data_IF_416149996888
#
_entry.id   IF_416149996888
#
_cell.length_a   1.000
_cell.length_b   1.000
_cell.length_c   1.000
_cell.angle_alpha   90.00
_cell.angle_beta   90.00
_cell.angle_gamma   90.00
#
_symmetry.space_group_name_H-M   'P 1'
#
loop_
_entity.id
_entity.type
_entity.pdbx_description
1 polymer ?
#
# COMPACT_ATOMS: atom_id res chain seq x y z
N UNK A 1 13.45 -4.63 -1.26
CA UNK A 1 12.49 -3.80 -1.44
C UNK A 1 11.47 -5.18 -2.82
N UNK A 2 12.01 -6.23 -3.56
CA UNK A 2 11.04 -7.19 -4.25
C UNK A 2 10.29 -8.07 -3.62
N UNK A 3 11.44 -8.46 -2.46
CA UNK A 3 10.67 -9.47 -1.61
C UNK A 3 9.72 -8.97 -0.57
N UNK A 4 9.89 -8.05 -0.54
CA UNK A 4 8.81 -6.94 0.73
C UNK A 4 7.44 -7.08 -0.58
N UNK A 5 7.33 -6.15 -1.77
CA UNK A 5 6.46 -5.58 -2.58
C UNK A 5 5.81 -6.91 -2.60
N UNK A 6 6.51 -8.45 -3.35
CA UNK A 6 5.88 -9.71 -3.42
C UNK A 6 5.09 -9.65 -1.74
N UNK A 7 5.75 -9.71 -0.74
CA UNK A 7 4.94 -10.59 0.32
C UNK A 7 3.55 -9.38 0.47
N UNK A 8 4.03 -8.05 0.63
CA UNK A 8 2.65 -7.09 0.52
C UNK A 8 1.56 -7.62 -0.40
N UNK A 9 1.48 -7.63 -1.94
CA UNK A 9 1.10 -8.38 -2.97
C UNK A 9 0.06 -9.33 -2.42
N UNK A 10 0.19 -10.49 -1.52
CA UNK A 10 0.26 -11.94 -1.33
C UNK A 10 -0.50 -11.06 0.01
N UNK A 11 -0.12 -10.57 0.86
CA UNK A 11 -1.15 -9.63 2.19
C UNK A 11 -1.91 -9.22 1.28
N UNK A 12 -2.26 -8.26 0.62
CA UNK A 12 -3.29 -7.29 -0.09
C UNK A 12 -4.53 -8.58 -0.37
N UNK A 13 -3.67 -9.50 -1.65
CA UNK A 13 -4.85 -10.72 -2.05
C UNK A 13 -5.70 -11.38 -0.38
N UNK A 14 -5.05 -11.46 0.10
CA UNK A 14 -5.43 -12.38 1.38
C UNK A 14 -6.29 -11.54 2.37
N UNK A 15 -6.42 -10.09 2.54
CA UNK A 15 -6.88 -9.77 3.21
C UNK A 15 -8.46 -9.35 2.34
N UNK A 16 -8.13 -8.91 1.41
CA UNK A 16 -9.60 -8.83 0.52
C UNK A 16 -10.19 -9.97 0.59
N UNK A 17 -10.01 -11.59 0.63
CA UNK A 17 -10.39 -12.69 0.60
C UNK A 17 -11.26 -12.36 2.40
N UNK A 18 -10.45 -12.11 3.46
CA UNK A 18 -10.68 -11.51 4.89
C UNK A 18 -11.85 -10.29 4.61
N UNK A 19 -11.75 -9.41 4.04
CA UNK A 19 -12.67 -8.88 4.16
C UNK A 19 -14.23 -8.85 4.33
N UNK A 20 -14.98 -9.96 3.65
CA UNK A 20 -16.05 -10.34 4.14
C UNK A 20 -16.87 -9.64 2.92
N UNK A 21 -16.53 -9.13 1.86
CA UNK A 21 -16.59 -8.54 0.63
C UNK A 21 -16.61 -9.37 -0.84
N UNK A 22 -17.37 -9.11 -1.20
CA UNK A 22 -17.43 -10.18 -2.42
C UNK A 22 -16.68 -9.49 -3.57
N UNK A 23 -15.45 -8.74 -3.95
CA UNK A 23 -14.91 -8.35 -4.94
C UNK A 23 -14.69 -8.55 -5.97
N UNK A 24 -15.01 -7.61 -7.29
CA UNK A 24 -15.48 -8.07 -8.80
C UNK A 24 -13.12 -8.18 -9.54
N UNK A 25 -13.49 -9.43 -10.53
CA UNK A 25 -11.39 -9.82 -10.77
C UNK A 25 -11.00 -8.68 -10.81
N UNK A 26 -11.19 -7.79 -11.66
CA UNK A 26 -10.26 -6.97 -11.71
C UNK A 26 -9.56 -6.00 -10.37
N UNK A 27 -10.97 -5.96 -9.27
CA UNK A 27 -10.67 -5.07 -8.09
C UNK A 27 -9.53 -5.89 -7.59
N UNK A 28 -9.68 -7.30 -7.58
CA UNK A 28 -8.65 -8.25 -6.96
C UNK A 28 -7.13 -8.46 -7.84
N UNK A 29 -7.40 -8.19 -9.22
CA UNK A 29 -6.09 -8.30 -9.93
C UNK A 29 -5.49 -6.95 -9.37
N UNK A 30 -6.40 -5.54 -9.13
CA UNK A 30 -5.34 -4.15 -8.79
C UNK A 30 -5.01 -4.04 -7.60
N UNK A 31 -5.63 -4.77 -6.72
CA UNK A 31 -5.38 -4.54 -5.17
C UNK A 31 -3.54 -5.61 -5.20
N UNK A 32 -3.71 -6.49 -5.67
CA UNK A 32 -2.25 -7.39 -6.21
C UNK A 32 -1.54 -6.90 -6.42
N UNK A 33 -1.37 -5.92 -7.62
CA UNK A 33 -0.61 -5.36 -8.41
C UNK A 33 -0.31 -3.97 -7.46
N UNK A 34 -1.03 -3.29 -7.21
CA UNK A 34 -0.71 -2.43 -6.24
C UNK A 34 0.09 -2.26 -5.10
N UNK A 35 -0.27 -3.66 -4.50
CA UNK A 35 0.47 -3.87 -3.20
C UNK A 35 1.99 -4.19 -3.59
N UNK A 36 2.00 -5.10 -5.33
CA UNK A 36 3.13 -5.38 -6.09
C UNK A 36 3.92 -4.54 -5.95
N UNK A 37 3.82 -3.16 -6.99
CA UNK A 37 4.02 -1.79 -6.90
C UNK A 37 4.12 -0.88 -6.79
N UNK A 38 3.79 -0.94 -5.06
CA UNK A 38 3.70 0.54 -4.34
C UNK A 38 4.82 1.24 -4.09
N UNK A 39 6.29 0.19 -4.18
CA UNK A 39 7.28 0.94 -3.90
C UNK A 39 8.32 1.13 -5.20
N UNK A 40 7.50 0.72 -6.40
CA UNK A 40 8.07 1.14 -7.19
C UNK A 40 8.70 2.26 -7.64
N UNK A 41 8.36 3.30 -7.20
CA UNK A 41 9.02 4.94 -7.49
C UNK A 41 10.55 4.52 -6.58
N UNK A 42 10.58 4.38 -5.52
CA UNK A 42 11.56 4.38 -4.43
C UNK A 42 12.70 3.66 -5.23
N UNK A 43 12.41 3.04 -6.17
CA UNK A 43 13.67 1.87 -6.59
C UNK A 43 14.62 3.10 -7.84
N UNK A 44 13.57 4.24 -8.01
CA UNK A 44 15.31 4.90 -8.39
C UNK A 44 15.40 6.54 -7.66
N UNK A 45 14.35 6.48 -6.59
CA UNK A 45 14.29 7.89 -5.91
C UNK A 45 15.23 7.52 -4.45
N UNK A 46 15.41 6.12 -3.97
CA UNK A 46 15.92 5.63 -2.72
C UNK A 46 14.83 6.23 -1.57
N UNK A 47 14.70 5.45 -0.97
CA UNK A 47 13.87 5.32 0.45
C UNK A 47 14.43 6.81 1.01
N UNK A 48 13.66 7.48 0.66
CA UNK A 48 13.57 8.70 1.77
C UNK A 48 12.63 7.91 3.20
N UNK A 49 13.57 8.10 4.16
CA UNK A 49 12.43 7.49 5.89
C UNK A 49 12.18 8.20 6.35
N UNK A 50 11.10 7.63 6.75
CA UNK A 50 9.42 8.73 6.94
C UNK A 50 9.55 9.61 8.38
N UNK A 51 10.86 9.39 8.78
CA UNK A 51 11.15 10.62 9.88
C UNK A 51 11.84 12.18 9.18
N UNK A 52 12.51 11.46 8.46
CA UNK A 52 12.94 12.51 7.28
C UNK A 52 11.37 13.15 6.51
N UNK A 53 11.02 12.71 6.14
CA UNK A 53 9.25 13.22 4.95
C UNK A 53 8.56 13.71 5.81
N UNK A 54 8.66 13.47 7.44
CA UNK A 54 7.46 14.26 8.30
C UNK A 54 8.65 15.41 9.63
N UNK A 55 9.43 15.81 8.86
CA UNK A 55 10.31 16.60 9.51
C UNK A 55 9.89 18.08 8.82
N UNK A 56 9.23 18.64 8.31
CA UNK A 56 8.63 19.84 7.60
C UNK A 56 7.40 19.54 7.17
N UNK A 57 6.57 20.71 7.59
CA UNK A 57 4.83 20.83 7.10
C UNK A 57 5.09 21.17 5.24
N UNK A 58 5.04 20.37 4.55
CA UNK A 58 4.93 20.64 3.20
C UNK A 58 6.23 19.81 2.22
N UNK A 59 7.04 19.11 3.01
CA UNK A 59 7.63 18.68 2.57
C UNK A 59 7.25 17.12 1.93
N UNK A 60 6.67 16.27 2.40
CA UNK A 60 5.44 15.38 1.54
C UNK A 60 5.61 15.38 0.07
N UNK A 61 4.79 16.88 0.39
CA UNK A 61 4.27 17.15 -1.07
C UNK A 61 5.21 17.44 -2.15
N UNK A 62 6.66 18.16 -1.67
CA UNK A 62 7.83 18.38 -2.31
C UNK A 62 7.84 16.94 -2.82
N UNK A 63 8.52 15.97 -2.01
CA UNK A 63 9.03 14.91 -2.03
C UNK A 63 8.38 14.25 -3.51
N UNK A 64 6.75 13.93 -3.10
CA UNK A 64 6.13 13.17 -4.61
C UNK A 64 6.20 14.21 -5.48
N UNK A 65 6.65 15.30 -5.79
CA UNK A 65 6.45 16.15 -7.08
C UNK A 65 8.14 15.60 -7.46
N UNK A 66 8.96 15.15 -6.35
CA UNK A 66 10.49 14.97 -7.18
C UNK A 66 10.27 13.52 -7.62
N UNK A 67 9.51 12.74 -7.03
CA UNK A 67 9.25 11.17 -7.30
C UNK A 67 8.85 11.28 -8.61
N UNK A 68 7.86 11.68 -9.02
CA UNK A 68 6.62 12.03 -10.15
C UNK A 68 7.38 12.31 -11.11
N UNK A 69 8.29 13.20 -10.87
CA UNK A 69 9.51 13.31 -12.20
C UNK A 69 10.21 12.66 -12.23
N UNK A 70 10.83 11.70 -11.49
CA UNK A 70 11.84 10.79 -11.23
C UNK A 70 11.28 9.97 -12.03
N UNK A 71 10.08 9.41 -11.90
CA UNK A 71 9.64 8.25 -12.55
C UNK A 71 9.01 8.34 -14.29
N UNK A 72 8.77 9.71 -14.24
CA UNK A 72 8.26 10.01 -15.83
C UNK A 72 9.78 10.09 -16.39
N UNK A 73 10.86 10.81 -15.83
CA UNK A 73 12.09 10.97 -16.42
C UNK A 73 12.83 9.10 -16.28
N UNK A 74 12.86 8.26 -15.50
CA UNK A 74 13.58 7.24 -16.00
C UNK A 74 12.61 6.18 -15.43
N UNK A 75 11.51 5.93 -14.94
CA UNK A 75 10.67 4.65 -15.44
C UNK A 75 10.26 4.73 -16.24
N UNK A 76 9.14 5.73 -16.86
CA UNK A 76 8.48 5.66 -17.99
C UNK A 76 9.17 5.21 -19.33
N UNK A 77 10.31 5.77 -19.77
CA UNK A 77 11.08 5.78 -21.27
C UNK A 77 11.37 4.09 -21.25
N UNK A 78 11.17 3.21 -19.76
CA UNK A 78 11.80 1.55 -19.95
C UNK A 78 10.51 0.93 -20.08
N UNK A 79 9.21 1.42 -19.83
CA UNK A 79 7.93 0.59 -19.96
C UNK A 79 7.35 1.01 -21.49
N UNK A 80 7.10 -0.37 -21.91
CA UNK A 80 5.78 -0.68 -23.07
C UNK A 80 4.78 -0.34 -23.00
N UNK A 81 4.53 1.10 -23.90
CA UNK A 81 3.42 1.78 -23.87
C UNK A 81 2.41 1.08 -23.50
N UNK A 82 1.87 0.03 -24.28
CA UNK A 82 0.79 -1.08 -23.35
C UNK A 82 0.48 -1.51 -22.49
N UNK A 83 1.31 -1.39 -21.08
CA UNK A 83 1.22 -1.28 -19.68
C UNK A 83 2.09 -0.36 -18.82
N UNK A 84 2.41 0.60 -19.34
CA UNK A 84 2.77 1.43 -18.60
C UNK A 84 1.39 2.71 -18.18
N UNK A 85 0.77 2.69 -18.94
CA UNK A 85 -0.57 3.43 -17.91
C UNK A 85 -1.39 2.72 -16.76
N UNK A 86 -0.88 1.73 -16.77
CA UNK A 86 -1.43 0.39 -15.90
C UNK A 86 -0.51 0.37 -14.79
N UNK A 87 0.93 0.36 -14.89
CA UNK A 87 2.14 0.77 -13.70
C UNK A 87 1.46 1.86 -13.23
N UNK A 88 1.65 2.90 -13.93
CA UNK A 88 1.52 4.28 -13.66
C UNK A 88 -0.24 4.34 -12.36
N UNK A 89 -1.12 3.95 -12.82
CA UNK A 89 -2.21 3.72 -11.87
C UNK A 89 -1.80 2.75 -10.38
N UNK A 90 -0.80 2.10 -10.82
CA UNK A 90 -0.78 1.27 -9.50
C UNK A 90 0.19 1.98 -8.35
N UNK A 91 0.72 2.81 -9.32
CA UNK A 91 2.03 3.87 -8.08
C UNK A 91 1.77 4.84 -7.65
N UNK A 92 1.01 5.60 -8.72
CA UNK A 92 -0.18 6.82 -7.93
C UNK A 92 -1.09 6.48 -6.91
N UNK A 93 -0.88 7.79 -6.04
CA UNK A 93 -1.84 7.16 -4.47
C UNK A 93 -1.97 6.02 -4.25
N UNK A 94 -0.77 5.40 -4.51
CA UNK A 94 -0.78 3.41 -4.01
C UNK A 94 -2.14 3.56 -2.64
N UNK A 95 -1.70 4.28 -1.41
CA UNK A 95 -2.53 4.14 -0.36
C UNK A 95 -4.20 4.64 -0.44
N UNK A 96 -4.81 5.55 -1.78
CA UNK A 96 -5.68 6.08 -1.70
C UNK A 96 -6.78 4.65 -1.98
N UNK A 97 -7.99 4.89 -1.43
CA UNK A 97 -9.43 3.98 -2.53
C UNK A 97 -9.41 4.67 -3.67
N UNK A 98 -9.67 4.16 -4.31
CA UNK A 98 -10.16 5.22 -6.46
C UNK A 98 -10.40 3.89 -7.34
N UNK A 99 -11.54 4.62 -8.20
CA UNK A 99 -12.29 4.00 -8.87
C UNK A 99 -11.30 5.33 -10.36
N UNK A 100 -12.11 4.50 -11.37
CA UNK A 100 -11.52 4.92 -12.67
C UNK A 100 -13.55 5.44 -13.14
N UNK A 101 -14.01 6.63 -13.32
CA UNK A 101 -15.05 6.67 -13.60
C UNK A 101 -15.43 7.98 -14.60
N UNK A 102 -15.80 7.99 -16.27
CA UNK A 102 -15.61 8.78 -17.13
C UNK A 102 -14.18 8.95 -17.54
N UNK A 103 -13.40 8.16 -17.47
CA UNK A 103 -12.13 8.77 -18.04
C UNK A 103 -10.74 9.10 -16.57
N UNK A 104 -11.46 9.40 -15.13
CA UNK A 104 -10.95 10.53 -14.40
C UNK A 104 -10.82 9.20 -13.57
N UNK A 105 -9.22 9.40 -12.38
CA UNK A 105 -9.63 8.44 -11.24
C UNK A 105 -10.27 9.45 -10.33
N UNK A 106 -10.74 8.67 -9.28
CA UNK A 106 -11.69 9.62 -8.26
C UNK A 106 -11.23 8.72 -6.82
N UNK A 107 -10.85 9.31 -5.87
CA UNK A 107 -10.96 8.59 -4.36
C UNK A 107 -12.22 8.63 -4.49
N UNK A 108 -12.86 7.55 -3.68
CA UNK A 108 -13.79 6.68 -3.02
C UNK A 108 -13.86 6.00 -1.44
N UNK A 109 -14.85 6.27 -1.17
CA UNK A 109 -14.94 5.39 -0.03
C UNK A 109 -15.07 3.76 -0.19
N UNK A 110 -14.54 3.20 1.30
CA UNK A 110 -14.91 1.33 0.85
C UNK A 110 -16.63 1.26 0.66
N UNK A 111 -16.96 1.66 1.54
CA UNK A 111 -18.84 1.74 1.04
C UNK A 111 -19.31 1.92 -0.76
N UNK A 112 -18.81 3.11 -1.24
CA UNK A 112 -18.59 3.12 -2.66
C UNK A 112 -18.04 2.31 -3.35
N UNK A 113 -16.80 1.96 -2.85
CA UNK A 113 -15.99 0.45 -3.65
C UNK A 113 -17.40 -0.34 -3.70
N UNK A 114 -17.59 -0.68 -2.99
CA UNK A 114 -18.71 -1.64 -2.62
C UNK A 114 -19.90 -1.49 -3.35
N UNK A 115 -20.61 -0.55 -3.18
CA UNK A 115 -21.87 -0.39 -3.66
C UNK A 115 -22.30 0.22 -5.18
N UNK A 116 -21.16 0.98 -5.36
CA UNK A 116 -21.35 1.82 -7.05
C UNK A 116 -20.14 1.00 -7.98
N UNK A 117 -18.94 0.73 -7.20
CA UNK A 117 -18.05 0.66 -8.12
C UNK A 117 -17.36 -1.06 -8.08
N UNK A 118 -18.11 -1.58 -7.71
CA UNK A 118 -17.77 -2.88 -7.55
C UNK A 118 -18.06 -3.60 -9.01
N UNK A 119 -17.61 -2.96 -10.01
CA UNK A 119 -17.36 -3.95 -11.57
C UNK A 119 -16.24 -3.32 -11.98
N UNK A 120 -15.87 -4.27 -13.22
CA UNK A 120 -14.54 -4.46 -13.66
C UNK A 120 -14.25 -3.33 -14.59
N UNK A 121 -15.08 -2.68 -14.98
CA UNK A 121 -15.09 -1.40 -15.78
C UNK A 121 -14.42 -0.20 -14.97
N UNK A 122 -14.54 -0.16 -13.83
CA UNK A 122 -13.86 0.60 -12.92
C UNK A 122 -12.79 0.78 -12.46
N UNK A 123 -12.13 -0.14 -12.47
CA UNK A 123 -11.07 -0.23 -12.44
C UNK A 123 -10.68 -0.39 -10.62
N UNK A 124 -11.31 -0.68 -10.33
CA UNK A 124 -11.27 -0.02 -8.57
C UNK A 124 -10.18 -0.53 -7.56
N UNK A 125 -10.04 0.06 -6.71
CA UNK A 125 -8.63 -0.46 -5.95
C UNK A 125 -9.32 -0.09 -4.35
N UNK A 126 -8.88 -0.73 -3.60
CA UNK A 126 -8.54 -0.65 -1.96
C UNK A 126 -7.21 -0.12 -1.52
N UNK A 127 -6.35 0.98 -2.04
CA UNK A 127 -5.23 1.37 -1.68
C UNK A 127 -5.13 1.56 -0.36
N UNK A 128 -6.37 1.87 0.71
CA UNK A 128 -6.22 1.36 2.39
C UNK A 128 -5.98 0.17 2.46
N UNK A 129 -6.42 -0.62 2.12
CA UNK A 129 -5.31 -1.93 2.24
C UNK A 129 -4.22 -2.52 2.11
N UNK A 130 -4.27 -2.15 0.86
CA UNK A 130 -2.50 -1.92 0.54
C UNK A 130 -1.61 -1.94 1.46
N UNK A 131 -2.21 -0.11 2.37
CA UNK A 131 -1.30 0.20 2.97
C UNK A 131 -0.95 -0.46 4.46
N UNK A 132 -2.20 -1.13 4.54
CA UNK A 132 -2.91 -2.40 6.16
C UNK A 132 -1.37 -3.60 5.48
N UNK A 133 -1.72 -3.74 4.37
CA UNK A 133 -0.77 -5.01 4.14
C UNK A 133 0.46 -4.80 4.14
N UNK A 134 0.99 -3.75 3.81
CA UNK A 134 2.48 -2.87 4.18
C UNK A 134 3.12 -2.84 5.38
N UNK A 135 2.14 -2.13 6.08
CA UNK A 135 2.54 -2.09 7.75
C UNK A 135 2.22 -3.42 8.27
N UNK A 136 1.55 -4.25 7.46
CA UNK A 136 1.62 -5.23 8.77
C UNK A 136 2.74 -6.63 8.35
N UNK A 137 3.41 -6.26 7.08
CA UNK A 137 4.40 -6.89 6.11
C UNK A 137 5.75 -6.30 7.23
N UNK A 138 5.66 -4.69 7.50
CA UNK A 138 6.79 -4.44 7.94
C UNK A 138 6.85 -5.16 9.65
N UNK A 139 5.62 -4.82 10.17
CA UNK A 139 5.66 -5.70 11.76
C UNK A 139 5.85 -7.12 11.67
N UNK A 140 5.38 -7.78 11.05
CA UNK A 140 6.06 -9.22 10.59
C UNK A 140 7.73 -9.30 10.20
N UNK A 141 8.34 -8.64 9.19
CA UNK A 141 9.83 -8.17 9.32
C UNK A 141 10.65 -8.21 10.40
N UNK A 142 9.97 -7.16 10.98
CA UNK A 142 10.66 -6.76 12.46
C UNK A 142 10.77 -7.47 13.33
N UNK A 143 9.15 -8.02 13.55
CA UNK A 143 9.25 -9.56 14.61
C UNK A 143 10.08 -10.44 14.34
N UNK A 144 10.00 -10.99 13.18
CA UNK A 144 10.83 -11.83 12.58
C UNK A 144 12.44 -12.18 12.76
N UNK A 145 12.94 -10.94 12.49
CA UNK A 145 14.05 -10.13 12.80
C UNK A 145 14.81 -10.17 14.44
N UNK A 146 14.02 -9.18 15.19
CA UNK A 146 14.08 -9.69 17.10
C UNK A 146 14.53 -11.22 17.15
N UNK A 147 13.18 -12.18 16.18
CA UNK A 147 13.28 -13.10 17.27
C UNK A 147 14.51 -14.16 16.65
N UNK A 148 15.28 -13.76 15.45
CA UNK A 148 16.62 -14.36 15.07
C UNK A 148 17.48 -13.36 15.39
N UNK A 149 17.54 -12.57 16.78
CA UNK A 149 18.77 -12.17 16.98
C UNK A 149 19.10 -10.86 16.55
N UNK A 150 18.37 -10.57 15.41
CA UNK A 150 18.71 -9.19 15.15
C UNK A 150 18.11 -7.94 16.01
N UNK A 151 18.62 -7.14 16.44
CA UNK A 151 18.46 -6.20 17.78
C UNK A 151 18.81 -4.88 17.24
N UNK A 152 18.26 -4.08 16.97
CA UNK A 152 18.56 -2.61 16.93
C UNK A 152 17.37 -2.00 18.09
N UNK A 153 17.53 -0.50 18.25
CA UNK A 153 16.57 0.66 18.97
C UNK A 153 15.73 0.77 17.55
N UNK A 154 15.95 1.08 16.96
CA UNK A 154 14.60 1.67 15.72
C UNK A 154 14.24 0.65 15.28
N UNK A 155 14.63 -0.48 15.05
CA UNK A 155 13.83 -1.63 14.81
C UNK A 155 12.60 -1.99 16.07
N UNK A 156 12.93 -1.91 17.46
CA UNK A 156 12.46 -2.25 18.45
C UNK A 156 11.55 -1.22 18.45
N UNK A 157 11.77 -0.14 18.40
CA UNK A 157 10.58 1.17 18.43
C UNK A 157 9.77 1.01 16.90
N UNK A 158 10.44 0.90 16.17
CA UNK A 158 9.59 1.12 14.50
C UNK A 158 8.53 -0.25 15.00
N UNK A 159 8.56 -1.45 15.71
CA UNK A 159 7.58 -2.66 15.93
C UNK A 159 6.42 -1.61 16.72
N UNK A 160 7.05 -1.05 18.18
CA UNK A 160 6.13 -0.83 18.84
C UNK A 160 5.52 0.60 18.54
N UNK A 161 5.98 1.16 17.31
CA UNK A 161 5.04 1.83 17.11
C UNK A 161 4.00 2.07 15.80
N UNK A 162 4.37 0.86 15.28
CA UNK A 162 3.32 0.27 14.59
C UNK A 162 2.14 -0.44 15.26
N UNK A 163 2.53 -1.02 16.27
CA UNK A 163 1.52 -1.83 17.03
C UNK A 163 0.43 -0.55 18.04
N UNK A 164 1.23 0.49 17.89
CA UNK A 164 0.30 1.73 18.43
C UNK A 164 -0.85 2.62 18.07
N UNK A 165 -0.19 2.42 15.90
CA UNK A 165 -1.07 2.91 15.39
C UNK A 165 -2.16 2.46 14.77
N UNK A 166 -2.15 1.11 15.21
CA UNK A 166 -3.01 0.07 15.06
C UNK A 166 -3.84 -0.66 16.52
N UNK A 167 -3.88 -0.26 17.06
CA UNK A 167 -4.40 -0.04 18.87
C UNK A 167 -6.14 0.84 18.84
N UNK A 168 -5.74 1.16 18.21
CA UNK A 168 -7.45 2.17 18.65
C UNK A 168 -8.90 0.65 18.08
N UNK A 169 -8.54 0.20 16.96
CA UNK A 169 -9.62 -1.13 16.50
C UNK A 169 -10.11 -0.78 15.59
N UNK A 170 -10.04 0.17 14.85
CA UNK A 170 -10.56 0.59 13.60
C UNK A 170 -10.92 -0.70 12.52
N UNK A 171 -12.00 -0.46 12.20
CA UNK A 171 -12.42 -1.62 10.63
C UNK A 171 -11.72 -0.47 9.42
N UNK A 172 -11.00 -1.12 8.96
CA UNK A 172 -10.78 -0.61 7.56
C UNK A 172 -11.03 -1.68 6.34
N UNK A 173 -11.72 -1.37 5.64
CA UNK A 173 -11.44 -1.97 4.40
C UNK A 173 -12.39 -3.63 4.98
N UNK A 174 -12.99 -3.62 5.57
CA UNK A 174 -13.69 -5.02 6.09
C UNK A 174 -12.70 -5.24 7.05
N UNK A 175 -11.44 -5.38 7.50
CA UNK A 175 -10.54 -5.30 8.61
C UNK A 175 -10.42 -4.74 9.66
N UNK A 176 -10.42 -5.69 10.83
CA UNK A 176 -10.61 -5.43 11.70
C UNK A 176 -8.46 -5.01 12.26
N UNK A 177 -8.43 -4.00 12.14
CA UNK A 177 -7.01 -3.53 12.56
C UNK A 177 -6.11 -4.19 14.01
N UNK A 178 -6.87 -4.15 15.03
CA UNK A 178 -6.79 -4.50 15.60
C UNK A 178 -5.97 -5.89 16.34
N UNK A 179 -6.94 -6.73 15.71
CA UNK A 179 -7.14 -8.49 15.77
C UNK A 179 -5.94 -8.84 14.72
N UNK A 180 -5.99 -8.27 13.60
CA UNK A 180 -5.03 -8.52 12.80
C UNK A 180 -3.29 -7.80 13.28
N UNK A 181 -2.84 -7.35 13.98
CA UNK A 181 -1.57 -6.44 14.13
C UNK A 181 -1.54 -7.25 15.57
N UNK A 182 -2.19 -7.94 16.48
CA UNK A 182 -2.18 -8.31 17.47
C UNK A 182 -2.20 -9.69 17.67
N UNK A 183 -2.81 -10.60 16.80
CA UNK A 183 -3.23 -11.63 17.21
C UNK A 183 -1.85 -12.73 17.05
N UNK A 184 -1.02 -12.09 15.90
CA UNK A 184 0.49 -13.01 15.29
C UNK A 184 1.42 -12.39 16.02
N UNK A 185 1.95 -11.66 16.96
CA UNK A 185 2.97 -11.07 17.54
C UNK A 185 3.54 -12.10 19.01
N UNK A 186 2.69 -13.15 19.20
CA UNK A 186 3.34 -14.02 20.63
C UNK A 186 4.33 -14.78 19.92
#
# INVERSE_FOLDING_TARGET
>A
MLGHCFFVAILTLLLCRDSGVKMCAKRLYNNFFSGLFHDLPESVTRDIISPVKRATDGLPAIVKDIEDKIVSKELVPLMEKFYCDEILYFTSDEFMNRCVFDGCVLPVSFEELNSAFNEDKYNPVDGRLVRVADHYSALLEAGLSIRYGITSQQLTDGKANLLKVYDDGKIINGIDEKKLFHEFID
#
